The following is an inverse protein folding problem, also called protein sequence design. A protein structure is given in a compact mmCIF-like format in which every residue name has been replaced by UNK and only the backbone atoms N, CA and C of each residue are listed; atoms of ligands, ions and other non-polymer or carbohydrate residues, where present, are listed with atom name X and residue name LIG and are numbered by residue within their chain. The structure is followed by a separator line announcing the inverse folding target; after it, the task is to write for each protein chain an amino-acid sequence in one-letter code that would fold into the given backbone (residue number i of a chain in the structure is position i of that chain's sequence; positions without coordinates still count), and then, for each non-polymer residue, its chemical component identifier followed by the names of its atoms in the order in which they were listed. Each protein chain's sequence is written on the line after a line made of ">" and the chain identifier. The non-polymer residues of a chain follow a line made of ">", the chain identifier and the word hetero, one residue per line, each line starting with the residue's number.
data_IF_729462438360
#
_entry.id   IF_729462438360
#
_cell.length_a   1.000
_cell.length_b   1.000
_cell.length_c   1.000
_cell.angle_alpha   90.00
_cell.angle_beta   90.00
_cell.angle_gamma   90.00
#
_symmetry.space_group_name_H-M   'P 1'
#
loop_
_entity.id
_entity.type
_entity.pdbx_description
1 polymer ?
#
# COMPACT_ATOMS: atom_id res chain seq x y z
N UNK A 1 -23.83 22.68 -6.01
CA UNK A 1 -22.99 22.09 -4.91
C UNK A 1 -24.05 21.44 -4.08
N UNK A 2 -24.77 20.08 -3.96
CA UNK A 2 -25.69 19.80 -3.12
C UNK A 2 -24.84 18.97 -1.86
N UNK A 3 -25.21 19.79 -0.57
CA UNK A 3 -24.57 19.26 0.55
C UNK A 3 -25.43 17.73 0.91
N UNK A 4 -25.04 16.39 0.78
CA UNK A 4 -25.66 15.41 1.69
C UNK A 4 -25.60 15.18 2.96
N UNK A 5 -26.67 15.74 3.41
CA UNK A 5 -26.74 15.67 5.12
C UNK A 5 -27.46 14.05 5.20
N UNK A 6 -26.80 13.07 5.99
CA UNK A 6 -26.95 12.14 6.30
C UNK A 6 -28.18 12.21 7.56
N UNK A 7 -29.12 12.47 7.12
CA UNK A 7 -30.58 11.78 7.85
C UNK A 7 -30.40 10.08 8.80
N UNK A 8 -30.62 10.46 10.08
CA UNK A 8 -31.00 8.90 10.43
C UNK A 8 -32.28 8.70 11.01
N UNK A 9 -33.48 8.48 10.62
CA UNK A 9 -34.65 8.95 10.70
C UNK A 9 -34.96 7.36 11.57
N UNK A 10 -35.62 7.89 12.79
CA UNK A 10 -35.81 6.75 13.68
C UNK A 10 -37.22 6.93 13.99
N UNK A 11 -37.87 5.57 13.07
CA UNK A 11 -39.48 5.31 12.86
C UNK A 11 -39.71 4.62 14.28
N UNK A 12 -40.97 5.52 14.74
CA UNK A 12 -41.48 5.15 16.38
C UNK A 12 -42.77 4.93 16.09
N UNK A 13 -43.22 3.20 15.47
CA UNK A 13 -44.55 2.82 15.65
C UNK A 13 -44.95 3.17 16.63
N UNK A 14 -46.54 3.66 16.59
CA UNK A 14 -47.56 3.91 17.18
C UNK A 14 -48.64 2.73 17.67
N UNK A 15 -48.92 2.09 18.20
CA UNK A 15 -50.05 0.98 18.20
C UNK A 15 -51.62 1.91 18.24
N UNK A 16 -52.17 1.21 17.43
CA UNK A 16 -53.79 1.87 17.21
C UNK A 16 -54.09 1.20 18.79
N UNK A 17 -55.22 1.75 19.33
CA UNK A 17 -56.21 1.37 20.07
C UNK A 17 -57.09 1.62 20.04
N UNK A 18 -57.91 0.66 20.35
CA UNK A 18 -59.33 0.50 19.73
C UNK A 18 -60.31 1.14 20.88
N UNK A 19 -61.45 2.07 20.13
CA UNK A 19 -61.93 3.02 21.43
C UNK A 19 -63.05 1.95 22.18
N UNK A 20 -63.31 1.99 23.30
CA UNK A 20 -64.32 1.48 24.06
C UNK A 20 -64.88 2.60 25.23
N UNK A 21 -65.89 2.92 24.29
CA UNK A 21 -66.58 3.74 25.24
C UNK A 21 -66.90 3.66 26.63
N UNK A 22 -67.08 4.97 27.73
CA UNK A 22 -67.93 5.19 28.99
C UNK A 22 -67.32 6.17 29.71
N UNK A 23 -67.62 7.22 29.98
CA UNK A 23 -67.07 8.26 31.16
C UNK A 23 -66.29 8.26 32.11
N UNK A 24 -65.63 9.75 31.60
CA UNK A 24 -64.87 10.31 32.44
C UNK A 24 -63.88 10.25 31.30
N UNK A 25 -64.03 11.42 30.49
CA UNK A 25 -62.66 12.09 30.09
C UNK A 25 -61.98 12.92 30.90
N UNK A 26 -60.72 11.74 31.65
CA UNK A 26 -59.46 11.87 31.95
C UNK A 26 -59.04 12.83 30.58
N UNK A 27 -58.83 14.17 30.81
CA UNK A 27 -57.61 14.87 29.50
C UNK A 27 -56.59 14.76 30.12
N UNK A 28 -55.87 13.65 29.85
CA UNK A 28 -54.12 13.74 30.01
C UNK A 28 -53.97 14.75 29.16
N UNK A 29 -53.89 15.77 29.65
CA UNK A 29 -52.30 16.61 29.21
C UNK A 29 -51.72 16.14 28.52
N UNK A 30 -51.77 16.02 26.90
CA UNK A 30 -50.37 15.93 26.19
C UNK A 30 -49.65 17.09 26.24
N UNK A 31 -48.76 16.82 27.52
CA UNK A 31 -47.32 17.63 27.84
C UNK A 31 -47.07 17.78 26.02
N UNK A 32 -46.73 18.74 24.95
CA UNK A 32 -45.94 18.71 24.11
C UNK A 32 -44.26 18.85 24.27
N UNK A 33 -44.26 17.70 23.07
CA UNK A 33 -42.36 17.40 23.86
C UNK A 33 -42.04 18.27 22.46
N UNK A 34 -40.85 18.96 23.30
CA UNK A 34 -39.78 19.89 22.15
C UNK A 34 -39.14 19.03 21.72
N UNK A 35 -38.66 19.10 20.35
CA UNK A 35 -37.70 18.34 19.72
C UNK A 35 -36.89 19.43 18.48
N UNK A 36 -35.63 19.03 18.75
CA UNK A 36 -34.77 19.92 17.38
C UNK A 36 -34.37 19.06 16.69
N UNK A 37 -34.56 19.38 15.01
CA UNK A 37 -33.58 18.63 14.40
C UNK A 37 -32.29 17.71 14.04
N UNK A 38 -31.90 18.30 15.22
CA UNK A 38 -30.33 17.83 15.93
C UNK A 38 -29.94 17.15 17.71
N UNK A 39 -29.52 16.23 17.13
CA UNK A 39 -29.02 16.09 19.13
C UNK A 39 -27.55 16.21 19.01
N UNK A 40 -26.84 16.51 17.93
CA UNK A 40 -25.39 16.95 18.20
C UNK A 40 -25.09 17.35 16.92
N UNK A 41 -24.02 18.48 17.05
CA UNK A 41 -23.25 19.40 16.13
C UNK A 41 -22.22 19.58 15.52
N UNK A 42 -21.22 19.41 14.93
CA UNK A 42 -19.61 19.89 14.58
C UNK A 42 -19.83 20.76 13.82
N UNK A 43 -19.36 22.22 14.09
CA UNK A 43 -18.70 22.85 13.43
C UNK A 43 -17.44 23.41 13.58
N UNK A 44 -16.66 24.61 12.62
CA UNK A 44 -15.41 24.96 12.70
C UNK A 44 -15.82 26.14 13.04
N UNK A 45 -14.75 26.93 13.65
CA UNK A 45 -14.60 28.25 14.11
C UNK A 45 -15.40 29.14 12.86
N UNK A 46 -16.42 29.76 13.36
CA UNK A 46 -16.65 31.10 12.14
C UNK A 46 -18.08 30.33 11.44
N UNK A 47 -18.18 28.90 11.32
CA UNK A 47 -18.86 28.22 10.97
C UNK A 47 -20.59 28.44 11.55
N UNK A 48 -21.77 28.31 10.90
CA UNK A 48 -22.86 28.52 11.55
C UNK A 48 -24.19 27.04 10.79
N UNK A 49 -24.47 26.80 11.46
CA UNK A 49 -25.82 25.94 11.65
C UNK A 49 -27.15 26.34 12.03
N UNK A 50 -28.40 26.38 11.28
CA UNK A 50 -29.20 26.41 11.04
C UNK A 50 -30.11 25.42 12.29
N UNK A 51 -30.39 25.71 13.50
CA UNK A 51 -31.08 24.49 14.18
C UNK A 51 -32.92 24.78 13.96
N UNK A 52 -33.73 23.97 14.27
CA UNK A 52 -34.81 23.85 13.85
C UNK A 52 -36.04 23.12 15.08
N UNK A 53 -36.74 23.97 15.57
CA UNK A 53 -37.32 23.15 16.91
C UNK A 53 -38.80 23.26 16.51
N UNK A 54 -39.97 22.33 16.98
CA UNK A 54 -40.86 21.48 16.59
C UNK A 54 -41.68 21.63 18.34
N UNK A 55 -42.66 21.71 18.08
CA UNK A 55 -43.78 22.06 17.19
C UNK A 55 -44.06 23.28 17.17
N UNK A 56 -44.18 23.66 15.91
CA UNK A 56 -43.71 25.12 15.12
C UNK A 56 -45.15 25.77 15.83
N UNK A 57 -45.90 25.45 16.19
CA UNK A 57 -46.97 26.26 16.99
C UNK A 57 -46.58 26.99 18.55
N UNK A 58 -45.35 26.46 18.59
CA UNK A 58 -44.56 27.14 19.84
C UNK A 58 -43.60 27.89 19.52
N UNK A 59 -43.58 29.57 20.19
CA UNK A 59 -42.57 29.88 20.40
C UNK A 59 -41.43 29.26 21.19
N UNK A 60 -40.17 29.66 20.42
CA UNK A 60 -39.32 29.06 21.51
C UNK A 60 -38.24 30.33 21.93
N UNK A 61 -36.97 29.89 22.73
CA UNK A 61 -35.91 31.10 22.76
C UNK A 61 -35.17 29.95 23.31
N UNK A 62 -34.12 30.46 22.52
CA UNK A 62 -32.37 29.46 22.86
C UNK A 62 -31.69 30.08 23.71
N UNK A 63 -30.87 29.50 24.18
CA UNK A 63 -30.17 29.59 24.36
C UNK A 63 -28.80 28.96 24.71
N UNK A 64 -27.50 29.43 24.51
CA UNK A 64 -25.97 28.57 24.96
C UNK A 64 -25.22 28.54 26.28
N UNK A 65 -25.14 27.40 27.01
CA UNK A 65 -24.51 26.97 27.86
C UNK A 65 -23.34 27.81 28.22
N UNK A 66 -22.37 28.21 26.73
CA UNK A 66 -21.19 28.38 27.08
C UNK A 66 -21.27 29.49 25.49
N UNK A 67 -21.09 30.79 25.65
CA UNK A 67 -21.46 31.90 24.70
C UNK A 67 -20.24 32.15 23.74
N UNK A 68 -18.77 31.73 24.55
CA UNK A 68 -17.53 31.88 24.16
C UNK A 68 -17.08 30.71 23.53
N UNK A 69 -17.79 29.47 23.41
CA UNK A 69 -17.40 28.34 22.61
C UNK A 69 -18.60 28.42 21.38
N UNK A 70 -20.02 28.72 21.68
CA UNK A 70 -21.15 29.05 20.72
C UNK A 70 -21.90 29.66 20.66
N UNK A 71 -22.81 30.55 20.18
CA UNK A 71 -23.17 31.43 20.17
C UNK A 71 -24.63 31.27 19.43
N UNK A 72 -25.99 31.32 19.75
CA UNK A 72 -26.96 31.01 18.74
C UNK A 72 -28.04 31.97 18.61
N UNK A 73 -28.47 32.96 17.99
CA UNK A 73 -29.44 34.04 17.83
C UNK A 73 -31.02 33.52 18.04
N UNK A 74 -31.80 34.68 18.11
CA UNK A 74 -33.47 34.43 18.25
C UNK A 74 -33.86 33.30 17.53
N UNK A 75 -33.52 33.04 15.84
CA UNK A 75 -33.90 32.24 15.62
C UNK A 75 -33.59 31.11 15.08
N UNK A 76 -32.48 30.80 15.82
CA UNK A 76 -32.20 29.20 16.22
C UNK A 76 -30.83 28.87 15.10
N UNK A 77 -30.29 30.34 14.63
CA UNK A 77 -28.53 30.46 13.98
C UNK A 77 -27.36 30.22 14.87
N UNK A 78 -26.98 29.63 15.08
CA UNK A 78 -25.75 28.79 15.57
C UNK A 78 -24.60 29.35 15.20
N UNK A 79 -23.85 29.74 15.54
CA UNK A 79 -22.59 30.05 15.41
C UNK A 79 -21.18 29.27 16.47
N UNK A 80 -19.99 28.63 15.79
CA UNK A 80 -19.12 28.54 16.34
C UNK A 80 -18.47 29.47 17.00
N UNK A 81 -17.69 29.80 17.83
CA UNK A 81 -16.64 30.64 18.45
C UNK A 81 -15.39 30.41 18.30
N UNK A 82 -15.42 29.54 19.28
CA UNK A 82 -13.67 29.05 19.49
C UNK A 82 -13.97 27.55 20.57
N UNK A 83 -12.67 27.02 19.57
CA UNK A 83 -13.08 25.43 19.84
C UNK A 83 -13.25 25.16 21.59
N UNK A 84 -14.25 23.77 21.58
CA UNK A 84 -14.47 23.46 22.62
C UNK A 84 -16.09 22.74 22.71
N UNK A 85 -16.38 22.32 23.56
CA UNK A 85 -18.44 21.35 24.07
C UNK A 85 -19.06 23.04 24.58
N UNK A 86 -20.32 22.87 23.89
CA UNK A 86 -21.88 24.11 24.40
C UNK A 86 -22.93 23.12 23.97
N UNK A 87 -23.31 23.54 25.62
CA UNK A 87 -25.16 23.04 24.68
C UNK A 87 -26.10 24.03 24.63
N UNK A 88 -26.83 23.93 23.25
CA UNK A 88 -27.87 25.30 22.79
C UNK A 88 -28.77 24.35 23.22
N UNK A 89 -30.06 25.30 23.99
CA UNK A 89 -31.28 24.53 24.76
C UNK A 89 -32.71 25.85 23.72
N UNK A 90 -33.19 24.96 23.16
CA UNK A 90 -34.35 25.50 22.73
C UNK A 90 -35.45 25.42 24.07
N UNK A 91 -36.42 26.35 24.16
CA UNK A 91 -36.91 26.52 25.65
C UNK A 91 -38.27 26.70 24.96
N UNK A 92 -39.43 26.21 25.49
CA UNK A 92 -40.85 26.62 24.97
C UNK A 92 -41.85 26.42 26.64
N UNK A 93 -42.11 27.71 27.35
CA UNK A 93 -42.57 27.89 28.71
C UNK A 93 -41.28 26.57 29.64
N UNK A 94 -42.04 25.30 30.38
CA UNK A 94 -41.06 24.63 30.99
C UNK A 94 -40.30 23.13 30.34
N UNK A 95 -40.71 23.10 29.21
CA UNK A 95 -40.30 22.55 28.04
C UNK A 95 -39.04 22.67 27.50
N UNK A 96 -37.89 21.72 27.45
CA UNK A 96 -36.17 22.38 26.68
C UNK A 96 -35.68 21.22 25.98
N UNK A 97 -35.21 21.28 24.79
CA UNK A 97 -34.64 20.55 24.20
C UNK A 97 -33.17 20.84 24.24
N UNK A 98 -32.35 20.23 24.62
CA UNK A 98 -30.78 20.57 24.34
C UNK A 98 -30.01 19.71 22.93
N UNK A 99 -29.53 20.79 22.42
CA UNK A 99 -28.46 20.19 21.46
C UNK A 99 -26.63 20.42 21.40
N UNK A 100 -26.32 19.39 21.69
CA UNK A 100 -24.86 19.55 21.80
C UNK A 100 -24.08 19.81 20.21
N UNK A 101 -23.35 20.91 20.98
CA UNK A 101 -22.58 21.99 19.86
C UNK A 101 -20.90 21.27 20.25
N UNK A 102 -19.85 21.00 19.30
CA UNK A 102 -18.80 20.81 19.58
C UNK A 102 -18.21 21.61 18.19
N UNK A 103 -17.66 23.01 18.97
CA UNK A 103 -16.53 23.43 18.19
C UNK A 103 -15.36 23.27 17.75
N UNK A 104 -14.43 23.04 16.38
CA UNK A 104 -13.49 22.48 16.19
C UNK A 104 -12.64 24.26 15.70
N UNK A 105 -11.07 23.75 16.15
CA UNK A 105 -10.00 24.63 15.40
C UNK A 105 -10.04 24.29 13.80
N UNK A 106 -9.73 24.98 13.03
CA UNK A 106 -9.56 24.38 12.05
C UNK A 106 -7.74 24.71 11.70
N UNK A 107 -7.55 23.47 11.51
CA UNK A 107 -6.02 22.93 11.17
C UNK A 107 -5.76 22.64 9.51
N UNK A 108 -4.63 23.57 8.70
CA UNK A 108 -4.51 23.63 7.47
C UNK A 108 -3.95 22.02 7.79
N UNK A 109 -4.23 21.30 6.70
CA UNK A 109 -3.58 20.27 5.63
C UNK A 109 -2.36 20.74 4.64
N UNK A 110 -1.42 20.58 5.06
CA UNK A 110 0.23 20.90 4.42
C UNK A 110 0.72 19.80 3.48
N UNK A 111 0.32 18.62 3.37
CA UNK A 111 0.52 17.50 2.44
C UNK A 111 -0.13 16.42 3.39
N UNK A 112 0.40 15.28 2.44
CA UNK A 112 -0.11 13.76 2.02
C UNK A 112 1.07 13.14 2.55
N UNK A 113 1.22 11.88 2.63
CA UNK A 113 1.76 10.87 2.29
C UNK A 113 1.40 9.53 2.23
N UNK A 114 2.49 8.36 1.90
CA UNK A 114 2.44 6.72 2.56
C UNK A 114 2.94 6.88 3.46
N UNK A 115 2.07 6.09 4.19
CA UNK A 115 2.62 5.66 5.84
C UNK A 115 3.68 4.82 5.59
N UNK A 116 3.74 3.61 4.97
CA UNK A 116 4.74 2.60 5.02
C UNK A 116 5.40 2.34 3.55
N UNK A 117 5.28 2.49 2.38
CA UNK A 117 5.23 2.40 1.39
C UNK A 117 4.77 2.87 -0.15
N UNK A 118 5.87 3.50 -1.06
CA UNK A 118 5.19 3.98 -2.39
C UNK A 118 5.58 3.02 -3.52
N UNK A 119 6.22 1.83 -3.36
CA UNK A 119 6.17 0.78 -4.25
C UNK A 119 5.82 -0.50 -3.89
N UNK A 120 5.22 -0.97 -4.58
CA UNK A 120 4.32 -2.42 -4.24
C UNK A 120 4.60 -3.30 -5.54
N UNK A 121 5.10 -4.47 -5.34
CA UNK A 121 5.76 -5.69 -5.99
C UNK A 121 4.27 -6.93 -5.93
N UNK A 122 3.72 -7.44 -6.24
CA UNK A 122 2.30 -8.18 -6.24
C UNK A 122 2.45 -9.42 -7.76
N UNK A 123 2.04 -9.94 -7.25
CA UNK A 123 1.40 -11.27 -8.03
C UNK A 123 0.39 -10.78 -8.77
N UNK A 124 -0.01 -11.45 -9.65
CA UNK A 124 -1.43 -11.17 -10.53
C UNK A 124 -1.98 -11.82 -9.49
N UNK A 125 -3.77 -10.94 -9.33
CA UNK A 125 -4.57 -11.60 -8.16
C UNK A 125 -4.42 -11.07 -6.58
N UNK A 126 -3.36 -10.82 -6.54
CA UNK A 126 -3.14 -10.30 -5.25
C UNK A 126 -3.19 -8.78 -5.07
N UNK A 127 -3.42 -8.25 -3.65
CA UNK A 127 -3.72 -7.05 -3.09
C UNK A 127 -2.76 -6.66 -2.32
N UNK A 128 -3.09 -5.17 -1.90
CA UNK A 128 -2.08 -4.22 -1.26
C UNK A 128 -3.07 -3.44 -0.72
N UNK A 129 -3.05 -3.34 1.04
CA UNK A 129 -3.53 -1.64 1.03
C UNK A 129 -2.88 -0.49 1.84
N UNK A 130 -3.11 0.55 0.81
CA UNK A 130 -2.44 1.75 0.97
C UNK A 130 -2.93 2.17 2.62
N UNK A 131 -1.97 2.91 2.91
CA UNK A 131 -2.10 3.85 3.66
C UNK A 131 -1.92 4.97 4.02
N UNK A 132 -2.64 6.00 3.83
CA UNK A 132 -2.11 7.71 3.86
C UNK A 132 -1.90 8.15 5.29
N UNK A 133 -1.36 8.88 5.57
CA UNK A 133 -1.08 9.87 6.16
C UNK A 133 -1.25 11.15 5.99
N UNK A 134 -1.73 12.14 6.42
CA UNK A 134 -1.76 13.64 6.39
C UNK A 134 -0.75 14.17 6.76
N UNK A 135 -0.35 15.56 6.87
CA UNK A 135 0.55 16.47 7.64
C UNK A 135 -0.03 17.72 7.58
N UNK A 136 -0.57 18.22 9.01
CA UNK A 136 -0.40 17.67 10.00
C UNK A 136 -1.49 16.51 10.33
N UNK A 137 -1.09 15.27 10.85
CA UNK A 137 -1.94 14.22 11.70
C UNK A 137 -3.29 14.80 12.42
N UNK A 138 -3.50 15.86 12.40
CA UNK A 138 -4.55 16.68 13.22
C UNK A 138 -5.37 17.56 11.71
N UNK A 139 -4.80 17.58 10.63
CA UNK A 139 -5.30 18.23 9.84
C UNK A 139 -6.87 18.35 9.48
N UNK A 140 -7.55 19.27 9.37
CA UNK A 140 -9.34 19.38 9.22
C UNK A 140 -9.83 19.80 8.24
N UNK A 141 -9.39 20.99 7.38
CA UNK A 141 -9.42 21.94 6.45
C UNK A 141 -10.11 21.63 5.24
N UNK A 142 -9.59 20.29 4.82
CA UNK A 142 -10.02 19.40 3.98
C UNK A 142 -11.11 18.47 4.27
N UNK A 143 -12.23 18.21 3.61
CA UNK A 143 -13.21 17.04 3.61
C UNK A 143 -12.74 15.95 3.90
N UNK A 144 -13.45 14.80 4.55
CA UNK A 144 -12.52 13.55 4.44
C UNK A 144 -13.27 12.93 3.24
N UNK A 145 -14.32 13.69 2.43
CA UNK A 145 -14.71 12.88 1.22
C UNK A 145 -14.30 13.67 -0.01
N UNK A 146 -13.52 14.73 0.16
CA UNK A 146 -12.69 15.41 -1.20
C UNK A 146 -11.05 14.58 -1.05
N UNK A 147 -11.31 13.41 -1.78
CA UNK A 147 -10.46 12.63 -1.94
C UNK A 147 -10.51 11.50 -2.96
N UNK A 148 -10.09 11.01 -4.00
CA UNK A 148 -9.66 10.33 -5.06
C UNK A 148 -8.21 9.51 -5.39
N UNK A 149 -8.57 7.86 -5.58
CA UNK A 149 -7.88 7.16 -6.16
C UNK A 149 -8.18 6.44 -7.25
N UNK A 150 -6.89 6.63 -8.00
CA UNK A 150 -6.82 5.87 -9.46
C UNK A 150 -5.49 5.55 -10.12
N UNK A 151 -5.84 4.67 -10.84
CA UNK A 151 -4.39 4.19 -11.65
C UNK A 151 -4.37 4.65 -12.89
N UNK A 152 -2.81 4.75 -13.35
CA UNK A 152 -2.86 5.31 -14.60
C UNK A 152 -3.20 4.33 -15.83
N UNK A 153 -2.68 2.93 -15.13
CA UNK A 153 -2.71 1.31 -16.34
C UNK A 153 -3.91 0.82 -15.24
N UNK A 154 -5.68 0.39 -15.41
CA UNK A 154 -6.08 -0.33 -14.92
C UNK A 154 -5.81 -1.92 -14.96
N UNK A 155 -5.49 -2.15 -16.78
CA UNK A 155 -4.69 -3.58 -17.04
C UNK A 155 -3.91 -4.34 -16.05
N UNK A 156 -2.96 -3.13 -15.83
CA UNK A 156 -2.03 -3.84 -14.89
C UNK A 156 -2.62 -4.04 -13.30
N UNK A 157 -2.78 -2.63 -12.92
CA UNK A 157 -3.40 -2.74 -11.48
C UNK A 157 -4.71 -1.74 -11.37
N UNK A 158 -5.76 -2.37 -10.44
CA UNK A 158 -6.51 -1.48 -10.16
C UNK A 158 -6.66 -1.05 -8.97
N UNK A 159 -7.12 -0.14 -8.21
CA UNK A 159 -7.08 0.52 -6.84
C UNK A 159 -8.75 0.91 -6.56
N UNK A 160 -9.21 0.66 -5.63
CA UNK A 160 -10.36 1.16 -4.71
C UNK A 160 -10.33 2.32 -4.09
N UNK A 161 -11.42 3.04 -3.84
CA UNK A 161 -11.72 4.10 -3.29
C UNK A 161 -11.35 3.95 -1.86
N UNK A 162 -11.26 2.63 -1.52
CA UNK A 162 -10.92 2.43 0.40
C UNK A 162 -9.31 2.41 0.10
N UNK A 163 -8.50 2.46 -0.93
CA UNK A 163 -7.04 2.73 -1.02
C UNK A 163 -6.19 1.07 -1.24
N UNK A 164 -7.19 -0.06 -1.63
CA UNK A 164 -6.55 -1.42 -2.20
C UNK A 164 -6.36 -1.73 -3.27
N UNK A 165 -5.15 -1.58 -3.62
CA UNK A 165 -4.27 -2.15 -4.80
C UNK A 165 -4.64 -3.46 -5.21
N UNK A 166 -5.51 -4.04 -6.44
CA UNK A 166 -5.45 -5.13 -7.20
C UNK A 166 -4.79 -5.35 -8.11
N UNK A 167 -3.45 -6.22 -8.26
CA UNK A 167 -2.69 -6.87 -9.40
C UNK A 167 -3.36 -7.44 -10.12
N UNK A 168 -3.38 -7.15 -12.09
CA UNK A 168 -4.38 -7.98 -12.94
C UNK A 168 -3.68 -8.54 -13.65
N UNK A 169 -2.41 -7.82 -14.28
CA UNK A 169 -1.80 -8.40 -15.31
C UNK A 169 -0.41 -8.15 -15.41
N UNK A 170 0.57 -8.24 -15.97
CA UNK A 170 1.71 -8.01 -15.67
C UNK A 170 2.53 -6.75 -16.52
N UNK A 171 3.06 -6.11 -15.81
CA UNK A 171 3.55 -4.62 -16.23
C UNK A 171 3.77 -3.72 -15.05
N UNK A 172 3.86 -2.73 -15.32
CA UNK A 172 4.25 -1.59 -14.56
C UNK A 172 3.16 -0.24 -14.57
N UNK A 173 2.72 0.08 -13.48
CA UNK A 173 1.58 1.05 -13.57
C UNK A 173 2.28 1.87 -12.61
N UNK A 174 1.17 3.05 -12.60
CA UNK A 174 1.29 4.24 -10.81
C UNK A 174 -0.23 4.26 -10.33
N UNK A 175 0.04 3.99 -9.46
CA UNK A 175 -1.51 4.42 -8.46
C UNK A 175 -1.49 5.67 -7.68
N UNK A 176 -2.56 6.92 -8.17
CA UNK A 176 -2.33 8.13 -7.20
C UNK A 176 -3.51 8.08 -6.00
N UNK A 177 -3.22 8.89 -5.50
CA UNK A 177 -4.43 9.25 -4.17
C UNK A 177 -3.83 11.08 -4.54
N UNK A 178 -5.43 11.72 -4.15
CA UNK A 178 -5.05 13.19 -4.42
C UNK A 178 -6.31 13.32 -3.25
N UNK A 179 -6.35 14.10 -1.97
CA UNK A 179 -6.77 14.86 -1.06
C UNK A 179 -6.44 16.44 -1.82
N UNK A 180 -7.93 16.71 -2.01
CA UNK A 180 -7.50 18.73 -2.23
C UNK A 180 -6.69 18.93 -3.17
N UNK A 181 -5.62 19.73 -2.77
CA UNK A 181 -4.92 20.13 -3.78
C UNK A 181 -3.71 19.32 -3.68
N UNK A 182 -3.57 18.16 -2.82
CA UNK A 182 -2.17 17.29 -2.63
C UNK A 182 -2.22 16.08 -3.65
N UNK A 183 -1.13 16.17 -4.66
CA UNK A 183 -0.92 14.23 -4.61
C UNK A 183 -0.17 13.94 -4.68
N UNK A 184 -0.56 12.51 -4.43
CA UNK A 184 1.05 11.10 -4.35
C UNK A 184 0.88 10.06 -5.00
N UNK A 185 2.18 9.54 -5.28
CA UNK A 185 1.80 8.53 -6.21
C UNK A 185 2.82 7.27 -6.04
N UNK A 186 2.64 6.17 -5.86
CA UNK A 186 2.73 4.72 -5.87
C UNK A 186 2.99 4.24 -6.79
N UNK A 187 4.20 3.40 -6.87
CA UNK A 187 4.83 2.61 -8.12
C UNK A 187 4.38 1.24 -7.95
N UNK A 188 3.08 0.15 -9.15
CA UNK A 188 2.83 -0.75 -8.92
C UNK A 188 3.48 -1.69 -9.58
N UNK A 189 4.45 -2.74 -9.59
CA UNK A 189 4.42 -3.52 -10.09
C UNK A 189 3.81 -4.94 -10.24
N UNK A 190 3.53 -5.45 -10.97
CA UNK A 190 3.30 -7.14 -11.49
C UNK A 190 4.07 -7.92 -12.00
N UNK A 191 5.08 -8.45 -11.72
CA UNK A 191 5.95 -9.72 -12.86
C UNK A 191 5.43 -10.60 -13.59
N UNK A 192 5.89 -10.62 -14.36
CA UNK A 192 4.98 -11.83 -15.39
C UNK A 192 6.14 -12.56 -14.58
N UNK A 193 5.01 -13.82 -14.70
CA UNK A 193 5.28 -14.76 -13.92
C UNK A 193 6.82 -15.47 -14.10
N UNK A 194 7.84 -15.41 -14.57
CA UNK A 194 9.10 -16.69 -14.84
C UNK A 194 9.59 -16.66 -13.80
N UNK A 195 9.85 -16.12 -12.40
CA UNK A 195 10.79 -16.39 -11.59
C UNK A 195 10.26 -17.58 -10.15
N UNK A 196 10.80 -18.23 -10.37
CA UNK A 196 10.73 -19.35 -9.09
C UNK A 196 11.58 -18.42 -7.81
N UNK A 197 10.70 -18.50 -6.69
CA UNK A 197 10.67 -17.70 -5.55
C UNK A 197 10.36 -15.90 -5.72
N UNK A 198 10.99 -15.65 -4.62
CA UNK A 198 11.12 -14.36 -4.95
C UNK A 198 11.77 -13.41 -5.78
N UNK A 199 10.95 -12.08 -6.57
CA UNK A 199 11.60 -11.55 -7.37
C UNK A 199 12.70 -10.80 -6.42
N UNK A 200 14.15 -10.54 -6.82
CA UNK A 200 15.37 -9.21 -6.27
C UNK A 200 14.82 -8.41 -6.57
N UNK A 201 14.03 -7.24 -5.84
CA UNK A 201 13.62 -5.78 -5.96
C UNK A 201 15.48 -5.20 -5.43
N UNK A 202 16.21 -4.80 -6.55
CA UNK A 202 17.64 -3.95 -6.47
C UNK A 202 17.40 -2.88 -5.77
N UNK A 203 17.89 -2.23 -4.57
CA UNK A 203 17.53 -0.41 -4.54
C UNK A 203 18.92 -0.18 -3.31
N UNK A 204 18.72 0.90 -3.58
CA UNK A 204 19.83 1.49 -1.95
C UNK A 204 19.43 1.63 -0.76
N UNK A 205 18.64 0.89 -0.40
CA UNK A 205 18.14 0.76 1.01
C UNK A 205 18.76 -0.63 1.69
N UNK A 206 18.64 -1.56 0.72
CA UNK A 206 18.93 -3.09 1.35
C UNK A 206 19.53 -3.91 0.04
N UNK A 207 20.22 -4.58 0.89
CA UNK A 207 20.76 -5.95 -0.20
C UNK A 207 19.84 -6.84 -0.65
N UNK A 208 19.42 -7.29 -1.86
CA UNK A 208 18.72 -8.09 -2.46
C UNK A 208 19.16 -9.61 -2.43
N UNK A 209 18.68 -10.60 -1.68
CA UNK A 209 18.86 -11.90 -2.15
C UNK A 209 18.71 -12.86 -2.74
N UNK A 210 18.92 -13.92 -3.82
CA UNK A 210 18.79 -14.47 -4.62
C UNK A 210 19.41 -16.29 -4.27
N UNK A 211 18.61 -17.17 -4.37
CA UNK A 211 19.24 -18.53 -4.23
C UNK A 211 19.51 -18.78 -5.90
N UNK A 212 20.58 -19.09 -5.95
CA UNK A 212 20.79 -20.02 -7.29
C UNK A 212 19.62 -21.24 -8.24
N UNK A 213 19.00 -21.88 -7.31
CA UNK A 213 17.92 -22.46 -7.57
C UNK A 213 16.75 -21.80 -8.08
N UNK A 214 16.76 -20.62 -8.02
CA UNK A 214 14.96 -20.23 -7.79
C UNK A 214 15.40 -19.35 -9.04
N UNK A 215 16.09 -19.47 -10.60
CA UNK A 215 16.02 -19.12 -11.82
C UNK A 215 14.62 -19.47 -12.56
N UNK A 216 14.74 -18.46 -13.26
CA UNK A 216 13.52 -18.11 -14.00
C UNK A 216 12.64 -19.74 -14.53
N UNK A 217 11.78 -19.36 -14.65
CA UNK A 217 10.73 -20.28 -15.08
C UNK A 217 10.73 -20.48 -16.63
N UNK A 218 10.29 -21.43 -17.41
CA UNK A 218 10.22 -21.66 -18.87
C UNK A 218 10.93 -22.72 -19.77
N UNK A 219 11.80 -23.30 -18.79
CA UNK A 219 12.89 -24.34 -18.99
C UNK A 219 13.59 -24.29 -19.60
N UNK A 220 14.36 -25.55 -20.43
CA UNK A 220 15.49 -25.48 -20.92
C UNK A 220 15.23 -24.26 -22.45
N UNK A 221 16.14 -23.11 -22.62
CA UNK A 221 16.50 -22.24 -23.31
C UNK A 221 15.84 -20.86 -23.23
N UNK A 222 15.18 -21.07 -21.61
CA UNK A 222 14.41 -19.25 -21.43
C UNK A 222 15.09 -19.42 -19.94
N UNK A 223 14.91 -20.54 -19.02
CA UNK A 223 14.81 -20.08 -17.47
C UNK A 223 16.76 -20.61 -17.18
N UNK A 224 17.18 -21.50 -18.29
CA UNK A 224 18.17 -22.73 -17.55
C UNK A 224 18.79 -22.96 -19.54
N UNK A 225 20.08 -23.50 -19.35
CA UNK A 225 20.23 -24.27 -20.59
C UNK A 225 21.35 -25.32 -19.87
N UNK A 226 20.93 -26.20 -20.13
CA UNK A 226 21.55 -27.51 -19.62
C UNK A 226 21.97 -28.65 -21.18
N UNK A 227 23.73 -28.77 -20.75
CA UNK A 227 24.32 -29.56 -22.22
C UNK A 227 24.39 -31.21 -22.06
N UNK A 228 23.91 -31.56 -20.03
CA UNK A 228 24.53 -33.45 -20.12
C UNK A 228 23.16 -33.98 -19.42
N UNK A 229 21.84 -33.17 -19.30
CA UNK A 229 20.63 -34.45 -18.91
C UNK A 229 21.31 -35.10 -17.41
N UNK A 230 22.00 -34.88 -16.54
CA UNK A 230 22.33 -35.66 -15.75
C UNK A 230 21.72 -35.73 -15.01
N UNK A 231 20.50 -34.87 -14.55
CA UNK A 231 19.35 -34.64 -13.68
C UNK A 231 17.75 -34.51 -14.69
N UNK A 232 18.18 -35.50 -15.98
CA UNK A 232 16.80 -35.34 -16.56
C UNK A 232 16.97 -33.67 -17.26
N UNK A 233 17.79 -33.52 -17.88
CA UNK A 233 18.22 -32.25 -18.86
C UNK A 233 17.53 -30.99 -18.17
N UNK A 234 17.78 -30.91 -16.03
CA UNK A 234 17.84 -29.68 -16.04
C UNK A 234 18.68 -29.45 -14.84
N UNK A 235 19.16 -28.16 -13.98
CA UNK A 235 19.75 -27.73 -13.46
C UNK A 235 19.14 -28.40 -12.00
N UNK A 236 19.85 -29.22 -11.38
CA UNK A 236 18.74 -29.48 -10.03
C UNK A 236 19.42 -28.84 -8.85
N UNK A 237 18.12 -28.71 -8.11
CA UNK A 237 18.39 -28.16 -6.75
C UNK A 237 19.11 -30.10 -5.89
N UNK A 238 20.24 -29.96 -5.18
CA UNK A 238 20.47 -30.73 -4.68
C UNK A 238 20.21 -30.88 -3.13
N UNK A 239 20.49 -31.22 -2.47
CA UNK A 239 19.52 -31.30 -0.70
C UNK A 239 19.86 -30.99 0.13
N UNK A 240 20.94 -29.59 0.05
CA UNK A 240 21.12 -28.46 0.72
C UNK A 240 20.93 -27.17 -0.19
N UNK A 241 19.53 -27.10 -1.36
CA UNK A 241 19.15 -26.27 -2.11
C UNK A 241 19.91 -25.50 -3.07
N UNK A 242 21.02 -25.95 -3.14
CA UNK A 242 21.99 -25.58 -4.33
C UNK A 242 21.77 -25.81 -5.77
N UNK A 243 22.45 -25.53 -6.97
CA UNK A 243 22.46 -25.64 -7.94
C UNK A 243 24.08 -26.66 -8.26
N UNK A 244 23.80 -27.94 -8.41
CA UNK A 244 24.57 -28.80 -8.86
C UNK A 244 24.63 -29.43 -10.54
N UNK A 245 25.63 -30.21 -10.76
CA UNK A 245 26.05 -30.31 -12.04
C UNK A 245 26.70 -29.61 -13.08
N UNK A 246 26.98 -28.72 -12.72
CA UNK A 246 27.64 -27.31 -13.63
C UNK A 246 28.56 -27.57 -14.61
N UNK A 247 28.49 -27.23 -15.76
CA UNK A 247 29.18 -27.58 -17.12
C UNK A 247 29.51 -26.35 -17.79
N UNK A 248 30.55 -26.58 -18.86
CA UNK A 248 30.86 -25.55 -19.02
C UNK A 248 29.82 -25.31 -20.36
N UNK A 249 29.46 -23.86 -20.59
CA UNK A 249 28.25 -23.56 -21.61
C UNK A 249 26.93 -23.83 -21.15
N UNK A 250 26.60 -23.59 -19.85
CA UNK A 250 25.55 -23.80 -19.75
C UNK A 250 24.82 -22.37 -18.84
N UNK A 251 24.18 -22.38 -18.97
CA UNK A 251 23.50 -20.67 -17.70
C UNK A 251 22.11 -21.24 -17.10
N UNK A 252 21.91 -20.22 -16.55
CA UNK A 252 20.92 -19.76 -15.73
C UNK A 252 20.16 -18.21 -15.78
N UNK A 253 18.58 -18.23 -16.24
CA UNK A 253 18.56 -16.94 -16.04
C UNK A 253 17.71 -16.44 -15.09
N UNK A 254 17.98 -14.79 -14.39
CA UNK A 254 17.20 -14.27 -13.54
C UNK A 254 16.73 -13.26 -13.83
N UNK A 255 15.29 -12.49 -13.74
CA UNK A 255 14.15 -11.93 -14.02
C UNK A 255 14.66 -10.97 -12.34
N UNK A 256 15.27 -9.60 -12.70
CA UNK A 256 15.26 -8.76 -11.29
C UNK A 256 14.50 -7.30 -11.53
N UNK A 257 14.19 -6.89 -11.00
CA UNK A 257 13.91 -5.08 -11.14
C UNK A 257 14.60 -4.39 -10.16
N UNK A 258 14.96 -3.62 -10.98
CA UNK A 258 16.00 -2.43 -10.59
C UNK A 258 15.58 -0.91 -10.59
N UNK A 259 15.21 -1.26 -8.74
CA UNK A 259 14.34 0.69 -8.30
C UNK A 259 15.46 1.63 -8.58
N UNK A 260 16.68 1.44 -8.04
CA UNK A 260 17.60 2.28 -7.90
C UNK A 260 18.33 1.67 -8.80
N UNK A 261 18.97 2.71 -10.02
CA UNK A 261 19.94 2.53 -11.18
C UNK A 261 21.30 3.05 -10.62
N UNK A 262 21.81 2.33 -11.74
CA UNK A 262 24.07 1.91 -10.41
C UNK A 262 24.34 0.95 -10.21
N UNK A 263 25.49 1.14 -9.89
CA UNK A 263 26.84 0.26 -9.42
C UNK A 263 26.23 -0.69 -8.34
N UNK A 264 26.32 -2.00 -8.75
CA UNK A 264 25.88 -3.25 -7.49
C UNK A 264 27.05 -4.56 -7.78
N UNK A 265 27.37 -4.50 -6.39
CA UNK A 265 28.43 -5.73 -6.01
C UNK A 265 27.65 -7.26 -6.07
N UNK A 266 27.71 -7.93 -6.51
CA UNK A 266 27.06 -9.42 -6.51
C UNK A 266 28.30 -10.78 -5.90
N UNK A 267 27.81 -10.66 -4.55
CA UNK A 267 28.28 -11.65 -3.74
C UNK A 267 27.64 -13.17 -4.29
N UNK A 268 28.78 -13.89 -4.81
CA UNK A 268 27.97 -15.21 -4.92
C UNK A 268 28.34 -16.60 -3.77
N UNK A 269 28.04 -17.36 -3.67
CA UNK A 269 28.35 -18.33 -2.73
C UNK A 269 28.43 -19.63 -3.31
N UNK A 270 29.70 -20.59 -3.81
CA UNK A 270 30.15 -21.28 -4.42
C UNK A 270 30.80 -22.65 -3.80
N UNK A 271 30.78 -23.85 -4.04
CA UNK A 271 31.49 -24.44 -3.16
C UNK A 271 32.28 -25.99 -4.50
N UNK A 272 33.48 -26.41 -4.50
CA UNK A 272 33.27 -27.59 -5.72
C UNK A 272 34.82 -28.56 -4.67
N UNK A 273 33.99 -30.10 -5.19
CA UNK A 273 34.80 -30.74 -5.00
C UNK A 273 36.08 -31.60 -5.39
N UNK A 274 36.45 -30.61 -6.64
CA UNK A 274 37.68 -31.02 -7.41
C UNK A 274 39.28 -30.79 -6.70
N UNK A 275 39.19 -30.54 -5.77
CA UNK A 275 40.20 -30.34 -5.20
C UNK A 275 40.78 -28.85 -5.06
N UNK A 276 41.83 -28.49 -4.25
CA UNK A 276 42.20 -26.89 -3.32
C UNK A 276 42.81 -26.72 -4.94
N UNK A 277 42.72 -25.34 -5.60
CA UNK A 277 42.98 -24.95 -6.34
C UNK A 277 42.31 -24.95 -8.14
N UNK A 278 41.48 -25.60 -8.26
CA UNK A 278 40.70 -25.66 -9.18
C UNK A 278 39.92 -24.48 -8.85
N UNK A 279 39.55 -23.95 -10.37
CA UNK A 279 38.48 -22.80 -10.67
C UNK A 279 38.06 -22.65 -11.56
N UNK A 280 36.19 -22.46 -11.08
CA UNK A 280 35.49 -22.45 -12.04
C UNK A 280 35.54 -21.19 -12.74
N UNK A 281 34.94 -20.58 -13.86
CA UNK A 281 34.92 -19.13 -14.61
C UNK A 281 33.67 -19.01 -14.85
N UNK A 282 33.36 -17.55 -14.68
CA UNK A 282 32.18 -17.25 -14.67
C UNK A 282 31.81 -15.92 -15.15
N UNK A 283 30.72 -15.18 -15.65
CA UNK A 283 30.37 -14.37 -16.91
C UNK A 283 28.53 -13.80 -16.39
N UNK A 284 28.51 -12.81 -15.77
CA UNK A 284 26.95 -12.29 -15.78
C UNK A 284 26.59 -11.14 -17.74
N UNK A 285 25.62 -11.99 -18.13
CA UNK A 285 25.08 -10.91 -19.59
C UNK A 285 23.89 -10.65 -18.95
N UNK A 286 23.35 -9.57 -20.21
CA UNK A 286 22.03 -9.48 -20.12
C UNK A 286 21.41 -10.19 -21.00
N UNK A 287 20.40 -11.17 -21.06
CA UNK A 287 19.50 -11.46 -22.05
C UNK A 287 20.27 -12.54 -22.83
N UNK A 288 21.13 -11.94 -23.02
CA UNK A 288 21.83 -13.10 -24.39
C UNK A 288 23.44 -13.35 -23.90
N UNK A 289 23.61 -14.56 -23.48
CA UNK A 289 25.10 -14.60 -23.29
C UNK A 289 26.16 -15.47 -24.55
N UNK A 290 25.01 -15.18 -25.59
CA UNK A 290 26.67 -15.52 -27.18
C UNK A 290 26.58 -14.26 -27.64
N UNK A 291 26.32 -13.23 -27.37
CA UNK A 291 26.43 -11.87 -27.56
C UNK A 291 26.94 -11.19 -26.25
N UNK A 292 29.23 -11.34 -26.55
CA UNK A 292 29.47 -10.54 -26.28
C UNK A 292 29.79 -9.05 -25.69
N UNK A 293 29.03 -8.24 -26.47
CA UNK A 293 28.84 -6.89 -26.03
C UNK A 293 27.61 -6.80 -24.78
N UNK A 294 26.57 -8.01 -24.62
CA UNK A 294 25.59 -8.39 -23.19
C UNK A 294 26.16 -8.38 -22.09
N UNK A 295 27.92 -8.68 -22.07
CA UNK A 295 28.29 -8.88 -20.66
C UNK A 295 28.10 -7.61 -19.92
N UNK A 296 27.56 -7.98 -18.50
CA UNK A 296 27.42 -6.69 -17.60
C UNK A 296 28.20 -7.09 -16.39
N UNK A 297 29.32 -8.05 -16.60
CA UNK A 297 30.29 -8.04 -15.45
C UNK A 297 31.62 -8.20 -16.32
N UNK A 298 33.00 -8.24 -15.58
CA UNK A 298 33.84 -9.03 -16.51
C UNK A 298 33.68 -10.23 -15.90
N UNK A 299 34.64 -11.49 -16.42
CA UNK A 299 34.96 -12.71 -15.91
C UNK A 299 35.85 -12.66 -14.95
N UNK A 300 34.74 -13.98 -14.11
CA UNK A 300 35.49 -14.19 -12.73
C UNK A 300 35.40 -15.59 -12.58
N UNK A 301 36.02 -15.75 -10.63
CA UNK A 301 36.37 -17.10 -10.86
C UNK A 301 35.86 -17.33 -9.70
N UNK A 302 35.36 -18.65 -9.30
CA UNK A 302 34.67 -19.09 -8.05
C UNK A 302 35.87 -20.21 -7.33
N UNK A 303 36.90 -20.64 -6.32
CA UNK A 303 37.12 -21.27 -5.80
C UNK A 303 36.79 -22.29 -5.62
N UNK A 304 37.27 -23.45 -5.18
CA UNK A 304 37.14 -24.40 -4.92
C UNK A 304 37.58 -24.36 -3.11
N UNK A 305 36.57 -25.70 -2.93
CA UNK A 305 37.10 -25.16 -1.26
C UNK A 305 37.41 -27.32 -0.93
N UNK A 306 37.36 -27.67 -1.57
CA UNK A 306 37.78 -29.66 -1.71
C UNK A 306 36.48 -30.41 -1.34
N UNK A 307 35.34 -29.32 -1.49
CA UNK A 307 34.07 -30.24 -1.26
C UNK A 307 32.76 -30.07 -2.09
N UNK A 308 31.35 -30.45 -1.60
CA UNK A 308 30.10 -30.13 -2.43
C UNK A 308 29.48 -29.65 -1.66
N UNK A 309 29.97 -29.08 -1.01
CA UNK A 309 28.80 -28.18 0.58
C UNK A 309 29.79 -27.34 1.16
N UNK A 310 29.25 -26.95 2.20
CA UNK A 310 29.38 -26.02 3.37
C UNK A 310 30.85 -26.45 3.95
N UNK A 311 32.17 -25.33 4.04
CA UNK A 311 31.40 -23.89 3.58
C UNK A 311 31.87 -23.66 3.07
N UNK A 312 30.68 -22.94 2.06
CA UNK A 312 30.26 -21.73 0.83
C UNK A 312 31.71 -20.93 0.60
N UNK A 313 32.04 -20.92 -0.57
CA UNK A 313 33.25 -19.50 -0.65
C UNK A 313 32.88 -18.61 -1.22
N UNK A 314 33.11 -17.11 -0.82
CA UNK A 314 32.52 -15.99 -1.18
C UNK A 314 33.17 -15.71 -2.53
N UNK A 315 32.36 -14.93 -3.44
CA UNK A 315 32.96 -14.14 -4.75
C UNK A 315 32.22 -13.04 -5.69
N UNK A 316 33.15 -12.22 -5.27
CA UNK A 316 32.27 -10.68 -5.56
C UNK A 316 32.37 -10.66 -7.29
N UNK A 317 31.90 -9.83 -7.60
CA UNK A 317 31.77 -9.40 -8.79
C UNK A 317 31.04 -7.60 -8.80
N UNK A 318 31.01 -7.11 -9.94
CA UNK A 318 30.56 -5.28 -9.77
C UNK A 318 29.38 -5.49 -11.10
N UNK A 319 28.86 -5.04 -11.29
CA UNK A 319 27.09 -4.66 -12.50
C UNK A 319 27.06 -3.57 -11.66
N UNK A 320 26.58 -3.09 -13.25
CA UNK A 320 25.99 -1.58 -13.75
C UNK A 320 24.61 -1.53 -14.17
N UNK A 321 23.21 -1.48 -13.50
CA UNK A 321 22.04 -1.31 -13.92
C UNK A 321 21.52 -0.58 -14.30
N UNK A 322 20.73 -0.21 -15.39
CA UNK A 322 19.48 0.49 -15.08
C UNK A 322 18.33 0.28 -14.72
N UNK A 323 17.60 1.45 -14.60
CA UNK A 323 16.02 1.18 -13.96
C UNK A 323 15.15 0.04 -14.61
N UNK A 324 14.45 -0.51 -14.11
CA UNK A 324 13.53 -1.43 -14.65
C UNK A 324 13.62 -2.86 -14.43
N UNK A 325 12.82 -3.78 -15.11
CA UNK A 325 13.03 -5.01 -15.21
C UNK A 325 14.59 -5.20 -16.36
N UNK A 326 14.93 -5.94 -15.86
CA UNK A 326 15.84 -6.38 -16.55
C UNK A 326 16.11 -8.48 -16.35
N UNK A 327 16.78 -9.30 -17.62
CA UNK A 327 16.85 -10.43 -17.44
C UNK A 327 18.29 -10.62 -17.72
N UNK A 328 18.90 -11.20 -16.36
CA UNK A 328 20.40 -11.81 -16.08
C UNK A 328 20.66 -12.52 -16.25
N UNK A 329 21.77 -13.11 -17.11
CA UNK A 329 22.23 -14.95 -17.18
C UNK A 329 23.48 -15.04 -16.66
N UNK A 330 23.33 -15.55 -15.50
CA UNK A 330 24.83 -16.57 -15.08
C UNK A 330 25.30 -17.55 -16.07
N UNK A 331 26.46 -17.41 -16.54
CA UNK A 331 27.32 -17.93 -17.88
C UNK A 331 28.18 -18.84 -17.21
N UNK A 332 28.26 -20.08 -17.82
CA UNK A 332 29.50 -20.96 -16.89
C UNK A 332 30.38 -21.40 -18.26
N UNK A 333 31.71 -20.60 -18.13
CA UNK A 333 32.86 -20.74 -18.91
C UNK A 333 33.42 -21.77 -19.05
N UNK A 334 33.71 -22.00 -17.45
CA UNK A 334 34.01 -23.58 -16.95
C UNK A 334 33.25 -23.96 -15.66
N UNK A 335 32.07 -24.62 -15.68
CA UNK A 335 31.63 -24.77 -14.56
C UNK A 335 31.64 -26.12 -14.06
N UNK A 336 31.81 -25.93 -12.92
CA UNK A 336 32.90 -27.11 -11.85
C UNK A 336 31.94 -26.65 -10.20
N UNK A 337 31.46 -26.07 -10.14
CA UNK A 337 30.42 -25.41 -8.47
C UNK A 337 29.33 -25.83 -8.61
N UNK A 338 29.07 -26.33 -7.12
CA UNK A 338 27.99 -26.32 -6.60
C UNK A 338 27.56 -24.86 -6.29
N UNK A 339 26.07 -23.79 -7.00
CA UNK A 339 26.08 -22.80 -6.58
C UNK A 339 25.03 -22.66 -5.64
N UNK A 340 25.08 -22.21 -4.77
CA UNK A 340 24.02 -21.67 -3.67
C UNK A 340 23.12 -20.27 -3.72
N UNK A 341 24.10 -19.08 -3.24
CA UNK A 341 23.18 -17.88 -3.06
C UNK A 341 23.97 -16.87 -3.96
N UNK A 342 23.50 -15.93 -4.05
CA UNK A 342 23.60 -14.80 -4.85
C UNK A 342 23.38 -13.52 -3.99
N UNK A 343 24.01 -12.44 -3.43
CA UNK A 343 23.26 -11.07 -2.95
C UNK A 343 23.96 -9.86 -3.35
N UNK A 344 22.93 -8.78 -3.78
CA UNK A 344 23.29 -7.84 -4.35
C UNK A 344 23.09 -6.41 -3.91
N UNK A 345 23.99 -6.12 -3.58
CA UNK A 345 24.47 -4.60 -2.78
C UNK A 345 24.22 -3.26 -3.92
N UNK A 346 24.12 -2.36 -3.44
CA UNK A 346 24.60 -0.88 -4.19
C UNK A 346 25.69 -0.21 -3.38
N UNK A 347 26.39 -0.33 -4.52
CA UNK A 347 28.06 0.49 -4.63
C UNK A 347 28.11 1.86 -4.83
N UNK A 348 27.15 2.25 -5.75
CA UNK A 348 27.39 4.08 -6.18
C UNK A 348 26.51 3.75 -7.65
N UNK A 349 27.03 5.20 -8.15
CA UNK A 349 26.41 5.46 -9.13
C UNK A 349 27.34 5.16 -10.81
#
# INVERSE_FOLDING_TARGET
>A
MKKHIVKIMMLLAVPALAVVSCDSYDRTEVVPTVTVDYNKVTLFENETVQLTASPKNLTFTWESSNPDIATVDANGLVTGVAEGAASVVAKAGDISFAVEIIVQKKVAITGVEFRDNDFYLLNPGNTANVVITQIPSGGNDIPMTDFEWWSENEDVARVSQSGVIKAINFGETKVNYRRGPYTITAKVLVPDAPNQGTLPVLNKKSAAKKMFKEYDNGGEGVGYHDLDNQSGGKPTAEGNGNIGYTKDGEWLAYTIYVKDAGKYKCTMTASSGNGAGHRGKYQWYLDNPNDPDSAISPEFTLDSNGGWGSPWLPADTEMTFSEGFQRIIFYMHNGVHNLYEMTFEYIGE
#
